data_IF_583664680631
#
_entry.id   IF_583664680631
#
_cell.length_a   1.000
_cell.length_b   1.000
_cell.length_c   1.000
_cell.angle_alpha   90.00
_cell.angle_beta   90.00
_cell.angle_gamma   90.00
#
_symmetry.space_group_name_H-M   'P 1'
#
loop_
_entity.id
_entity.type
_entity.pdbx_description
1 polymer ?
#
# COMPACT_ATOMS: atom_id res chain seq x y z
N UNK A 1 1.34 12.61 5.59
CA UNK A 1 0.23 13.79 5.29
C UNK A 1 -0.04 14.04 3.82
N UNK A 2 -1.02 14.31 3.46
CA UNK A 2 -1.43 14.86 2.22
C UNK A 2 -1.55 16.25 2.10
N UNK A 3 -1.52 17.07 1.75
CA UNK A 3 -1.84 18.24 1.32
C UNK A 3 -2.21 18.79 0.29
N UNK A 4 -2.95 19.55 -0.19
CA UNK A 4 -3.16 20.26 -1.11
C UNK A 4 -3.37 21.70 -1.34
N UNK A 5 -2.46 22.91 -1.49
CA UNK A 5 -2.37 24.12 -1.55
C UNK A 5 -2.54 24.87 -2.91
N UNK A 6 -3.97 25.62 -2.68
CA UNK A 6 -4.01 26.75 -3.89
C UNK A 6 -3.52 27.92 -3.30
N UNK A 7 -2.50 28.71 -4.13
CA UNK A 7 -2.22 29.78 -4.14
C UNK A 7 -2.62 30.81 -4.57
N UNK A 8 -2.79 31.94 -3.66
CA UNK A 8 -3.50 33.38 -4.75
C UNK A 8 -2.59 33.32 -5.92
N UNK A 9 -3.61 33.96 -7.03
CA UNK A 9 -3.27 34.08 -8.22
C UNK A 9 -2.93 33.23 -8.99
N UNK A 10 -2.94 31.95 -9.08
CA UNK A 10 -2.51 30.28 -9.69
C UNK A 10 -4.26 30.58 -11.03
N UNK A 11 -5.20 31.07 -10.21
CA UNK A 11 -6.38 30.77 -11.21
C UNK A 11 -7.26 32.28 -11.77
N UNK A 12 -6.83 32.65 -12.61
CA UNK A 12 -7.49 34.18 -13.72
C UNK A 12 -8.82 33.84 -14.02
N UNK A 13 -9.76 34.73 -13.86
CA UNK A 13 -10.78 35.49 -14.64
C UNK A 13 -10.37 35.77 -16.27
N UNK A 14 -11.47 35.88 -17.30
CA UNK A 14 -11.12 36.35 -18.28
C UNK A 14 -10.50 38.31 -18.47
N UNK A 15 -11.10 38.71 -16.80
CA UNK A 15 -10.05 39.93 -16.81
C UNK A 15 -9.13 39.99 -15.98
N UNK A 16 -8.07 38.96 -16.04
CA UNK A 16 -7.35 39.06 -15.39
C UNK A 16 -7.17 39.10 -13.87
N UNK A 17 -8.28 39.00 -13.23
CA UNK A 17 -8.44 39.04 -11.77
C UNK A 17 -7.90 37.92 -11.34
N UNK A 18 -7.08 37.69 -10.33
CA UNK A 18 -6.74 36.47 -9.51
C UNK A 18 -7.41 36.08 -8.22
N UNK A 19 -7.41 34.73 -8.26
CA UNK A 19 -8.01 34.21 -6.92
C UNK A 19 -7.49 34.66 -5.80
N UNK A 20 -7.98 34.25 -4.49
CA UNK A 20 -7.18 34.40 -3.41
C UNK A 20 -7.05 32.74 -2.87
N UNK A 21 -5.92 32.91 -2.20
CA UNK A 21 -5.35 31.36 -1.58
C UNK A 21 -6.31 30.88 -0.84
N UNK A 22 -6.09 29.71 -1.01
CA UNK A 22 -7.40 28.87 -0.46
C UNK A 22 -7.21 28.81 1.25
N UNK A 23 -7.79 28.36 2.18
CA UNK A 23 -7.24 27.22 2.90
C UNK A 23 -6.71 25.65 3.05
N UNK A 24 -5.95 25.80 3.38
CA UNK A 24 -4.75 24.38 3.41
C UNK A 24 -6.13 23.03 3.07
N UNK A 25 -5.81 22.10 2.54
CA UNK A 25 -6.48 21.29 2.79
C UNK A 25 -5.30 20.01 3.19
N UNK A 26 -5.80 19.33 4.27
CA UNK A 26 -4.88 18.11 4.95
C UNK A 26 -5.83 16.91 4.84
N UNK A 27 -4.84 15.59 4.41
CA UNK A 27 -5.42 14.01 4.84
C UNK A 27 -4.03 13.59 5.62
N UNK A 28 -4.61 12.81 6.02
CA UNK A 28 -4.05 11.58 6.87
C UNK A 28 -3.86 10.19 5.39
N UNK A 29 -2.76 10.22 4.94
CA UNK A 29 -3.20 9.23 3.98
C UNK A 29 -1.65 7.80 5.16
N UNK A 30 -2.30 6.52 4.98
CA UNK A 30 -1.52 5.57 5.27
C UNK A 30 -0.76 5.32 3.76
N UNK A 31 0.50 4.88 4.11
CA UNK A 31 1.35 4.80 3.37
C UNK A 31 2.18 3.63 3.50
N UNK A 32 1.96 2.80 4.70
CA UNK A 32 2.80 1.89 5.09
C UNK A 32 2.84 0.74 3.78
N UNK A 33 3.50 -0.17 4.04
CA UNK A 33 3.51 -1.31 2.79
C UNK A 33 2.92 -2.29 3.34
N UNK A 34 2.42 -3.48 2.91
CA UNK A 34 1.92 -4.43 3.36
C UNK A 34 3.35 -5.83 3.98
N UNK A 35 3.16 -5.87 5.02
CA UNK A 35 4.54 -6.98 5.04
C UNK A 35 3.63 -8.05 5.21
N UNK A 36 4.51 -9.63 4.50
CA UNK A 36 4.15 -10.88 4.94
C UNK A 36 5.29 -11.62 5.66
N UNK A 37 4.36 -12.18 6.52
CA UNK A 37 5.32 -13.41 7.11
C UNK A 37 4.55 -14.61 6.89
N UNK A 38 5.81 -15.70 5.89
CA UNK A 38 5.85 -16.97 5.87
C UNK A 38 6.12 -18.05 6.83
N UNK A 39 5.03 -18.29 7.70
CA UNK A 39 6.00 -20.08 8.74
C UNK A 39 4.97 -20.81 8.57
N UNK A 40 5.54 -22.26 9.44
CA UNK A 40 5.19 -23.66 9.23
C UNK A 40 5.15 -24.01 10.40
N UNK A 41 4.74 -24.90 10.89
CA UNK A 41 4.41 -25.53 11.94
C UNK A 41 5.70 -27.25 12.27
N UNK A 42 6.18 -27.29 10.99
CA UNK A 42 6.47 -28.48 10.51
C UNK A 42 8.02 -28.24 10.81
N UNK A 43 8.80 -29.48 11.61
CA UNK A 43 10.04 -29.57 11.78
C UNK A 43 11.20 -29.18 10.48
N UNK A 44 12.06 -28.42 10.83
CA UNK A 44 13.06 -28.27 10.12
C UNK A 44 14.22 -29.03 10.33
N UNK A 45 15.17 -30.03 9.26
CA UNK A 45 14.45 -29.99 7.98
C UNK A 45 13.34 -31.01 8.09
N UNK A 46 12.17 -31.02 6.88
CA UNK A 46 11.49 -31.60 6.22
C UNK A 46 11.05 -31.80 4.82
N UNK A 47 10.91 -32.94 4.50
CA UNK A 47 10.60 -33.65 3.12
C UNK A 47 9.51 -34.46 3.01
N UNK A 48 8.26 -33.85 3.35
CA UNK A 48 7.29 -34.84 3.43
C UNK A 48 6.04 -33.01 3.19
N UNK A 49 4.50 -33.53 2.86
CA UNK A 49 3.91 -32.24 2.67
C UNK A 49 3.75 -31.55 4.02
N UNK A 50 3.28 -30.56 3.75
CA UNK A 50 3.72 -29.44 5.22
C UNK A 50 2.44 -28.24 4.75
N UNK A 51 1.96 -27.32 5.66
CA UNK A 51 1.64 -26.27 5.12
C UNK A 51 2.20 -24.75 5.57
N UNK A 52 2.55 -23.86 4.66
CA UNK A 52 2.92 -22.68 4.81
C UNK A 52 1.70 -21.65 5.42
N UNK A 53 2.01 -21.08 6.34
CA UNK A 53 0.88 -19.56 6.39
C UNK A 53 1.24 -18.62 5.83
N UNK A 54 0.62 -17.83 4.93
CA UNK A 54 1.36 -16.00 4.87
C UNK A 54 0.57 -15.55 5.71
N UNK A 55 0.95 -14.95 6.48
CA UNK A 55 0.42 -13.65 7.75
C UNK A 55 0.52 -12.51 6.73
N UNK A 56 -0.39 -11.79 5.97
CA UNK A 56 -0.39 -10.46 6.07
C UNK A 56 -0.52 -8.87 7.50
N UNK A 57 0.50 -7.95 7.41
CA UNK A 57 0.85 -7.05 8.35
C UNK A 57 -1.39 -6.12 8.09
N UNK A 58 -1.53 -6.20 6.76
CA UNK A 58 -2.70 -5.37 6.59
C UNK A 58 -3.46 -6.32 5.75
N UNK A 59 -4.83 -5.67 5.58
CA UNK A 59 -5.58 -6.37 4.40
C UNK A 59 -5.02 -6.83 3.16
N UNK A 60 -4.61 -7.62 2.63
CA UNK A 60 -3.96 -7.66 0.91
C UNK A 60 -5.44 -8.69 0.30
N UNK A 61 -5.74 -7.45 -1.01
CA UNK A 61 -6.41 -8.09 -2.45
C UNK A 61 -5.60 -8.67 -3.38
N UNK A 62 -6.42 -9.38 -3.72
CA UNK A 62 -5.57 -10.12 -5.31
C UNK A 62 -4.26 -11.33 -5.24
N UNK A 63 -4.40 -11.58 -3.42
CA UNK A 63 -3.14 -12.32 -3.46
C UNK A 63 -4.01 -13.75 -3.91
N UNK A 64 -3.21 -15.02 -4.65
CA UNK A 64 -3.38 -15.97 -5.32
C UNK A 64 -2.75 -17.20 -5.71
N UNK A 65 -2.60 -17.96 -5.66
CA UNK A 65 -1.31 -19.72 -5.82
C UNK A 65 -0.70 -18.89 -6.81
N UNK A 66 -1.22 -18.38 -7.88
CA UNK A 66 0.36 -17.74 -9.13
C UNK A 66 0.93 -16.66 -8.59
N UNK A 67 1.24 -15.98 -7.78
CA UNK A 67 1.98 -15.49 -6.80
C UNK A 67 2.87 -15.53 -6.23
N UNK A 68 2.89 -17.31 -6.09
CA UNK A 68 3.47 -18.13 -5.36
C UNK A 68 4.69 -18.94 -6.08
N UNK A 69 5.99 -18.92 -6.19
CA UNK A 69 6.78 -19.22 -6.25
C UNK A 69 7.51 -20.51 -5.57
N UNK A 70 7.35 -22.00 -5.75
CA UNK A 70 8.00 -22.68 -5.17
C UNK A 70 9.41 -23.34 -5.58
N UNK A 71 9.85 -23.15 -4.80
CA UNK A 71 11.58 -23.92 -4.40
C UNK A 71 11.96 -24.97 -3.71
N UNK A 72 12.52 -26.04 -3.76
CA UNK A 72 13.06 -27.02 -3.46
C UNK A 72 11.51 -28.04 -2.79
N UNK A 73 10.02 -27.69 -3.67
CA UNK A 73 8.85 -27.58 -3.02
C UNK A 73 8.11 -28.19 -4.60
N UNK A 74 7.36 -28.45 -4.65
CA UNK A 74 6.15 -29.15 -5.68
C UNK A 74 4.49 -28.99 -4.92
#
# INVERSE_FOLDING_TARGET
TVTIDVAANVAQDAAANGNTAATQFSITADLTAPTVLISSTAANPINDAFTATFTFSEAVTGFAVGDITLGNAT
#
